data_IF_856124841876
#
_entry.id   IF_856124841876
#
_cell.length_a   1.000
_cell.length_b   1.000
_cell.length_c   1.000
_cell.angle_alpha   90.00
_cell.angle_beta   90.00
_cell.angle_gamma   90.00
#
_symmetry.space_group_name_H-M   'P 1'
#
loop_
_entity.id
_entity.type
_entity.pdbx_description
1 polymer ?
#
# COMPACT_ATOMS: atom_id res chain seq x y z
N UNK A 1 -0.31 7.79 3.42
CA UNK A 1 0.67 9.18 2.98
C UNK A 1 1.53 9.85 3.98
N UNK A 2 1.51 9.18 5.19
CA UNK A 2 1.97 9.83 6.01
C UNK A 2 3.38 9.71 6.40
N UNK A 3 3.96 9.63 5.16
CA UNK A 3 6.01 8.64 4.97
C UNK A 3 6.37 7.74 5.73
N UNK A 4 5.37 6.73 6.37
CA UNK A 4 5.57 5.32 6.91
C UNK A 4 6.07 4.57 6.27
N UNK A 5 6.63 3.27 6.86
CA UNK A 5 6.92 1.78 6.39
C UNK A 5 5.65 0.71 6.93
N UNK A 6 5.59 -0.04 6.40
CA UNK A 6 4.51 -1.04 6.95
C UNK A 6 5.42 -2.64 7.05
N UNK A 7 5.35 -2.53 8.24
CA UNK A 7 5.79 -3.48 8.73
C UNK A 7 4.71 -5.37 9.14
N UNK A 8 4.74 -6.28 8.58
CA UNK A 8 3.76 -7.15 8.67
C UNK A 8 4.57 -8.02 9.47
N UNK A 9 3.49 -8.72 10.56
CA UNK A 9 4.44 -9.61 11.67
C UNK A 9 2.97 -10.84 11.26
N UNK A 10 4.21 -12.15 11.03
CA UNK A 10 3.39 -13.29 10.86
C UNK A 10 4.36 -14.27 11.47
N UNK A 11 2.89 -15.22 12.62
CA UNK A 11 3.34 -16.33 13.11
C UNK A 11 3.30 -17.38 12.73
N UNK A 12 4.37 -17.86 12.61
CA UNK A 12 4.37 -19.83 12.31
C UNK A 12 3.65 -20.08 12.99
N UNK A 13 2.57 -21.45 12.84
CA UNK A 13 2.18 -22.75 13.43
C UNK A 13 3.19 -23.12 14.27
N UNK A 14 2.40 -23.89 15.71
CA UNK A 14 3.65 -24.99 16.52
C UNK A 14 4.65 -25.95 15.42
N UNK A 15 3.67 -26.31 14.44
CA UNK A 15 4.64 -27.25 13.45
C UNK A 15 5.49 -26.30 11.81
N UNK A 16 5.35 -25.15 12.88
CA UNK A 16 6.87 -24.26 11.66
C UNK A 16 5.78 -23.87 10.59
N UNK A 17 4.98 -24.15 10.02
CA UNK A 17 4.47 -23.41 8.87
C UNK A 17 3.53 -22.69 8.36
N UNK A 18 3.50 -21.17 8.06
CA UNK A 18 2.52 -20.31 7.72
C UNK A 18 1.53 -20.86 7.61
N UNK A 19 0.17 -20.26 8.37
CA UNK A 19 -0.91 -20.97 8.08
C UNK A 19 -1.54 -21.05 6.81
N UNK A 20 -2.25 -21.64 6.18
CA UNK A 20 -2.90 -21.38 4.66
C UNK A 20 -3.76 -19.94 4.71
N UNK A 21 -4.13 -19.11 5.57
CA UNK A 21 -4.85 -17.97 5.38
C UNK A 21 -4.26 -16.58 5.15
N UNK A 22 -2.80 -16.94 5.89
CA UNK A 22 -1.90 -15.78 5.93
C UNK A 22 -0.94 -15.66 4.44
N UNK A 23 -0.69 -17.00 3.98
CA UNK A 23 -0.10 -17.16 2.61
C UNK A 23 -0.87 -16.47 1.39
N UNK A 24 -2.58 -16.94 1.79
CA UNK A 24 -3.24 -16.45 0.82
C UNK A 24 -3.21 -14.80 0.68
N UNK A 25 -3.69 -14.52 1.96
CA UNK A 25 -3.35 -13.25 2.12
C UNK A 25 -2.34 -11.88 1.61
N UNK A 26 -0.96 -12.95 2.20
CA UNK A 26 0.27 -12.06 1.44
C UNK A 26 0.12 -11.93 -0.01
N UNK A 27 -0.18 -13.48 -0.69
CA UNK A 27 -0.12 -13.44 -2.54
C UNK A 27 -1.54 -12.23 -3.08
N UNK A 28 -2.84 -12.26 -2.41
CA UNK A 28 -3.38 -11.78 -2.73
C UNK A 28 -2.78 -9.96 -2.57
N UNK A 29 -1.96 -9.32 -1.81
CA UNK A 29 -0.75 -8.09 -1.61
C UNK A 29 -0.39 -8.03 -2.71
N UNK A 30 0.93 -8.93 -2.26
CA UNK A 30 1.66 -9.04 -3.95
C UNK A 30 0.70 -9.12 -4.90
N UNK A 31 0.06 -9.42 -5.25
CA UNK A 31 -0.82 -9.34 -6.67
C UNK A 31 -1.28 -7.60 -6.45
N UNK A 32 -1.57 -7.41 -5.90
CA UNK A 32 -1.65 -5.86 -5.55
C UNK A 32 -0.70 -4.75 -5.96
N UNK A 33 0.36 -5.14 -4.77
CA UNK A 33 1.56 -4.36 -5.24
C UNK A 33 1.86 -4.60 -6.26
N UNK A 34 2.08 -5.69 -6.92
CA UNK A 34 2.20 -5.83 -8.21
C UNK A 34 2.38 -5.03 -9.76
N UNK A 35 1.09 -4.34 -9.17
CA UNK A 35 -0.07 -3.82 -10.41
C UNK A 35 0.30 -2.38 -10.21
N UNK A 36 0.15 -1.91 -8.87
CA UNK A 36 -0.04 -0.40 -8.14
C UNK A 36 1.70 0.07 -7.28
N UNK A 37 2.82 -0.82 -7.22
CA UNK A 37 3.44 -0.66 -6.30
C UNK A 37 4.73 0.36 -6.97
N UNK A 38 4.56 0.82 -8.36
CA UNK A 38 5.01 2.47 -8.62
C UNK A 38 4.86 3.41 -8.17
N UNK A 39 3.31 3.45 -7.60
CA UNK A 39 2.94 4.47 -6.76
C UNK A 39 3.35 4.44 -5.07
N UNK A 40 3.59 3.19 -4.97
CA UNK A 40 4.04 2.81 -3.13
C UNK A 40 5.72 3.08 -3.29
N UNK A 41 6.09 2.11 -4.17
CA UNK A 41 7.96 1.81 -3.61
C UNK A 41 8.15 3.19 -3.93
N UNK A 42 9.53 3.72 -3.13
CA UNK A 42 10.33 4.90 -3.45
C UNK A 42 9.37 6.41 -3.71
N UNK A 43 7.85 6.27 -3.57
CA UNK A 43 7.07 7.58 -2.88
C UNK A 43 7.22 8.23 -1.92
N UNK A 44 6.97 9.20 -2.02
CA UNK A 44 7.12 10.40 -0.87
C UNK A 44 5.54 11.08 -0.71
N UNK A 45 5.41 11.91 0.60
CA UNK A 45 3.97 11.96 0.41
C UNK A 45 3.62 13.50 -0.10
N UNK A 46 2.72 13.98 -0.72
CA UNK A 46 2.45 14.42 -1.18
C UNK A 46 2.33 16.00 -0.47
N UNK A 47 2.07 17.06 -0.82
CA UNK A 47 1.88 18.32 0.29
C UNK A 47 0.10 18.31 0.77
N UNK A 48 -0.78 17.69 -0.17
CA UNK A 48 -2.09 17.29 0.79
C UNK A 48 -1.85 15.97 0.69
N UNK A 49 -2.19 15.26 1.48
CA UNK A 49 -2.34 13.68 1.52
C UNK A 49 -3.40 12.90 1.32
N UNK A 50 -4.77 14.03 1.30
CA UNK A 50 -5.77 12.88 1.62
C UNK A 50 -6.67 14.54 0.92
N UNK A 51 -7.95 14.47 0.14
CA UNK A 51 -9.30 15.49 -0.10
C UNK A 51 -10.12 15.65 0.67
N UNK A 52 -10.16 16.92 1.18
CA UNK A 52 -11.83 17.07 1.54
C UNK A 52 -13.03 16.66 1.70
N UNK A 53 -13.03 16.91 0.05
CA UNK A 53 -14.51 16.65 -0.90
C UNK A 53 -14.67 15.14 -1.06
N UNK A 54 -13.40 15.08 -1.25
CA UNK A 54 -13.19 13.48 -1.52
C UNK A 54 -12.82 12.03 -0.91
N UNK A 55 -13.83 11.70 -0.07
CA UNK A 55 -12.89 10.61 1.18
C UNK A 55 -13.15 9.62 0.51
N UNK A 56 -11.63 8.76 1.15
CA UNK A 56 -10.92 7.61 0.43
C UNK A 56 -10.01 7.83 -0.81
N UNK A 57 -9.63 9.29 -0.45
CA UNK A 57 -8.32 9.43 -1.76
C UNK A 57 -7.24 9.42 -0.84
N UNK A 58 -6.02 9.12 -1.57
CA UNK A 58 -4.94 9.09 -1.16
C UNK A 58 -4.00 9.57 -1.80
N UNK A 59 -2.68 10.63 -1.78
CA UNK A 59 -2.16 11.16 -2.64
C UNK A 59 -0.33 11.07 -2.41
N UNK A 60 0.29 10.88 -3.11
CA UNK A 60 1.58 9.87 -3.27
C UNK A 60 2.21 11.45 -4.29
N UNK A 61 3.47 10.84 -4.20
CA UNK A 61 4.56 11.58 -5.47
C UNK A 61 5.63 10.79 -5.81
N UNK A 62 5.79 10.24 -6.77
CA UNK A 62 7.45 9.93 -7.14
C UNK A 62 8.65 10.64 -6.29
N UNK A 63 9.92 9.87 -6.48
CA UNK A 63 10.67 9.99 -5.96
C UNK A 63 11.62 11.32 -6.69
N UNK A 64 10.79 11.66 -8.55
CA UNK A 64 11.78 12.78 -8.71
C UNK A 64 10.51 13.65 -8.84
N UNK A 65 9.47 13.67 -7.80
CA UNK A 65 8.44 14.77 -7.60
C UNK A 65 7.89 14.94 -8.96
N UNK A 66 7.88 14.63 -9.89
CA UNK A 66 7.13 14.59 -11.30
C UNK A 66 6.18 14.21 -11.19
N UNK A 67 5.81 13.19 -10.96
CA UNK A 67 4.52 12.60 -10.94
C UNK A 67 3.48 12.54 -9.98
N UNK A 68 2.33 12.79 -9.97
CA UNK A 68 1.70 12.45 -8.46
C UNK A 68 0.17 11.32 -8.97
N UNK A 69 0.93 10.63 -7.84
CA UNK A 69 -0.36 9.14 -7.87
C UNK A 69 -2.00 9.30 -6.91
N UNK A 70 -3.04 9.34 -7.24
CA UNK A 70 -4.17 9.50 -6.47
C UNK A 70 -4.23 8.21 -5.98
N UNK A 71 -4.43 7.18 -5.17
CA UNK A 71 -5.14 5.84 -4.70
C UNK A 71 -6.16 6.05 -4.31
N UNK A 72 -7.31 5.47 -4.89
CA UNK A 72 -8.63 5.39 -4.60
C UNK A 72 -8.77 4.22 -3.71
N UNK A 73 -9.22 4.13 -2.21
CA UNK A 73 -9.20 2.81 -1.22
C UNK A 73 -11.02 2.32 -2.04
N UNK A 74 -11.77 3.09 -2.40
CA UNK A 74 -12.85 2.30 -2.36
C UNK A 74 -13.34 2.54 -4.00
N UNK A 75 -13.73 1.16 -4.53
CA UNK A 75 -14.17 1.27 -6.18
C UNK A 75 -15.32 2.40 -6.18
N UNK A 76 -15.31 3.60 -7.10
CA UNK A 76 -16.90 4.30 -7.06
C UNK A 76 -18.07 3.46 -7.42
#
# INVERSE_FOLDING_TARGET
SCGGNLQINIGPTHGNRIMPIFEEQLRQFGHWMKVNGEAIYASKPWKPQNDTVTPNIWYKVSASETTVYAILVRWP
#
